data_IF_920675069468
#
_entry.id   IF_920675069468
#
_cell.length_a   1.000
_cell.length_b   1.000
_cell.length_c   1.000
_cell.angle_alpha   90.00
_cell.angle_beta   90.00
_cell.angle_gamma   90.00
#
_symmetry.space_group_name_H-M   'P 1'
#
loop_
_entity.id
_entity.type
_entity.pdbx_description
1 polymer ?
#
# COMPACT_ATOMS: atom_id res chain seq x y z
N UNK A 1 22.28 22.13 18.63
CA UNK A 1 22.50 21.13 18.41
C UNK A 1 21.25 20.65 17.91
N UNK A 2 21.32 19.96 16.26
CA UNK A 2 19.56 19.35 16.52
C UNK A 2 20.16 18.38 15.90
N UNK A 3 18.99 16.95 16.86
CA UNK A 3 19.01 15.71 16.43
C UNK A 3 17.50 15.06 16.17
N UNK A 4 17.28 14.07 15.69
CA UNK A 4 16.65 13.45 14.69
C UNK A 4 16.26 11.99 15.50
N UNK A 5 15.17 11.25 15.50
CA UNK A 5 14.98 9.39 15.61
C UNK A 5 15.07 9.27 14.18
N UNK A 6 16.00 9.14 12.86
CA UNK A 6 15.29 8.45 11.67
C UNK A 6 15.57 7.26 11.82
N UNK A 7 14.04 7.31 11.37
CA UNK A 7 13.49 5.78 11.15
C UNK A 7 12.99 4.72 11.97
N UNK A 8 13.13 5.81 13.50
CA UNK A 8 12.44 4.68 14.49
C UNK A 8 10.84 4.56 14.25
N UNK A 9 10.36 5.15 13.40
CA UNK A 9 8.40 4.94 13.26
C UNK A 9 8.73 4.61 11.75
N UNK A 10 9.55 3.68 11.12
CA UNK A 10 9.51 3.41 9.71
C UNK A 10 8.58 2.44 9.65
N UNK A 11 8.39 1.03 10.68
CA UNK A 11 7.72 0.01 10.60
C UNK A 11 6.00 1.07 10.72
N UNK A 12 5.72 1.74 11.90
CA UNK A 12 4.44 2.43 11.92
C UNK A 12 3.85 3.37 10.58
N UNK A 13 5.09 3.47 9.88
CA UNK A 13 4.43 4.26 8.60
C UNK A 13 3.98 3.02 7.53
N UNK A 14 4.99 1.95 7.17
CA UNK A 14 5.01 0.82 6.62
C UNK A 14 3.48 -0.01 6.75
N UNK A 15 3.07 0.02 7.89
CA UNK A 15 1.84 -1.14 8.34
C UNK A 15 0.42 -0.03 7.98
N UNK A 16 1.12 1.36 8.58
CA UNK A 16 -0.64 2.16 7.93
C UNK A 16 -0.54 2.53 6.63
N UNK A 17 0.52 2.22 5.56
CA UNK A 17 0.69 2.32 3.95
C UNK A 17 -0.12 1.30 3.31
N UNK A 18 -0.02 0.19 4.08
CA UNK A 18 -0.12 -0.98 3.39
C UNK A 18 -2.16 -0.97 3.80
N UNK A 19 -1.97 -0.34 5.28
CA UNK A 19 -3.85 -0.16 5.50
C UNK A 19 -4.45 0.16 4.18
N UNK A 20 -4.01 1.65 4.41
CA UNK A 20 -4.06 2.62 3.17
C UNK A 20 -4.49 2.25 2.09
N UNK A 21 -3.77 1.55 1.25
CA UNK A 21 -3.44 0.52 0.08
C UNK A 21 -4.85 -0.14 -0.10
N UNK A 22 -4.86 -0.75 1.11
CA UNK A 22 -6.02 -1.86 1.02
C UNK A 22 -7.49 -1.24 1.31
N UNK A 23 -7.47 -0.09 2.03
CA UNK A 23 -9.30 0.76 2.15
C UNK A 23 -9.37 1.69 1.12
N UNK A 24 -7.73 1.72 -0.20
CA UNK A 24 -8.22 2.40 -1.42
C UNK A 24 -9.18 1.10 -2.35
N UNK A 25 -8.18 0.12 -2.33
CA UNK A 25 -8.54 -0.89 -3.12
C UNK A 25 -9.84 -1.54 -2.98
N UNK A 26 -11.12 -1.25 -1.80
CA UNK A 26 -11.94 -1.73 -1.49
C UNK A 26 -12.60 -1.27 -0.71
N UNK A 27 -14.17 -0.42 -0.77
CA UNK A 27 -14.78 0.25 -0.08
C UNK A 27 -14.84 -0.07 1.96
N UNK A 28 -14.14 -0.56 2.60
CA UNK A 28 -14.48 -0.84 4.09
C UNK A 28 -14.96 -0.06 4.66
N UNK A 29 -14.78 1.28 4.46
CA UNK A 29 -15.51 2.27 5.29
C UNK A 29 -16.94 1.97 5.03
N UNK A 30 -17.68 2.36 3.62
CA UNK A 30 -18.94 2.13 3.63
C UNK A 30 -19.59 0.50 3.94
N UNK A 31 -18.77 -0.36 4.35
CA UNK A 31 -19.36 -1.55 4.66
C UNK A 31 -19.60 -1.71 6.12
N UNK A 32 -18.39 -0.75 6.99
CA UNK A 32 -18.65 -0.99 7.90
C UNK A 32 -19.37 0.10 8.43
N UNK A 33 -19.78 0.97 8.05
CA UNK A 33 -20.68 2.21 8.20
C UNK A 33 -22.43 1.29 7.86
N UNK A 34 -22.14 1.02 6.52
CA UNK A 34 -23.98 -0.44 6.67
C UNK A 34 -24.20 -1.35 7.67
N UNK A 35 -23.05 -1.61 7.92
CA UNK A 35 -22.85 -2.94 8.97
C UNK A 35 -23.83 -2.10 9.94
N UNK A 36 -22.90 -1.04 10.65
CA UNK A 36 -23.22 -0.32 11.52
C UNK A 36 -24.73 0.47 11.57
N UNK A 37 -25.17 0.98 10.66
CA UNK A 37 -26.50 1.46 10.57
C UNK A 37 -27.68 0.07 9.86
N UNK A 38 -27.47 -1.17 10.20
CA UNK A 38 -28.31 -2.21 10.21
C UNK A 38 -27.99 -2.89 11.31
N UNK A 39 -27.53 -2.80 12.58
CA UNK A 39 -27.00 -3.71 13.67
C UNK A 39 -28.18 -3.76 14.20
N UNK A 40 -29.31 -3.40 14.15
CA UNK A 40 -30.91 -4.08 14.65
C UNK A 40 -31.62 -4.70 13.67
N UNK A 41 -30.94 -5.36 12.17
CA UNK A 41 -31.76 -5.76 11.42
C UNK A 41 -32.07 -7.28 11.67
N UNK A 42 -32.95 -7.91 12.31
CA UNK A 42 -33.26 -9.11 12.04
C UNK A 42 -33.04 -10.09 11.43
N UNK A 43 -33.32 -9.63 10.25
CA UNK A 43 -32.68 -10.46 9.19
C UNK A 43 -30.83 -10.42 8.58
N UNK A 44 -29.82 -9.89 9.48
CA UNK A 44 -28.86 -9.31 8.99
C UNK A 44 -28.49 -10.23 7.65
N UNK A 45 -28.16 -11.12 8.08
CA UNK A 45 -27.38 -12.15 6.58
C UNK A 45 -27.92 -12.38 5.28
N UNK A 46 -29.39 -12.01 5.91
CA UNK A 46 -29.73 -11.86 3.75
C UNK A 46 -29.67 -10.01 3.03
N UNK A 47 -29.81 -9.12 3.79
CA UNK A 47 -29.70 -8.04 3.53
C UNK A 47 -28.59 -7.99 3.73
N UNK A 48 -27.49 -8.38 3.89
CA UNK A 48 -25.64 -7.85 3.57
C UNK A 48 -25.56 -8.61 2.33
N UNK A 49 -25.83 -10.56 2.07
CA UNK A 49 -25.99 -10.98 1.07
C UNK A 49 -26.40 -10.27 -0.11
N UNK A 50 -27.38 -9.26 -0.27
CA UNK A 50 -28.00 -8.28 -0.58
C UNK A 50 -26.92 -6.92 -1.25
N UNK A 51 -26.44 -6.69 0.01
CA UNK A 51 -25.85 -5.45 0.01
C UNK A 51 -24.22 -5.47 0.07
N UNK A 52 -23.52 -6.94 -0.18
CA UNK A 52 -21.92 -6.95 -0.35
C UNK A 52 -21.86 -6.40 -2.18
N UNK A 53 -22.22 -6.38 -2.68
CA UNK A 53 -21.92 -5.56 -4.30
C UNK A 53 -21.75 -4.79 -4.31
N UNK A 54 -22.29 -3.83 -3.31
CA UNK A 54 -22.05 -2.43 -3.41
C UNK A 54 -20.41 -1.77 -2.33
N UNK A 55 -19.97 -2.52 -2.21
CA UNK A 55 -18.58 -2.63 -1.65
C UNK A 55 -17.52 -3.39 -2.16
N UNK A 56 -17.83 -4.16 -3.07
CA UNK A 56 -16.66 -4.99 -4.24
C UNK A 56 -15.64 -3.73 -4.73
N UNK A 57 -14.40 -4.20 -4.05
CA UNK A 57 -13.67 -3.85 -5.03
C UNK A 57 -12.37 -4.24 -5.61
N UNK A 58 -11.43 -4.28 -5.86
CA UNK A 58 -10.01 -4.68 -6.62
C UNK A 58 -9.17 -5.53 -5.51
N UNK A 59 -8.65 -6.49 -5.88
CA UNK A 59 -7.84 -7.56 -5.11
C UNK A 59 -6.06 -6.66 -5.90
N UNK A 60 -5.25 -6.40 -4.56
CA UNK A 60 -4.11 -6.11 -4.66
C UNK A 60 -3.16 -6.99 -5.78
N UNK A 61 -3.18 -8.29 -5.68
CA UNK A 61 -2.46 -9.52 -5.84
C UNK A 61 -2.20 -8.88 -7.55
N UNK A 62 -0.95 -9.06 -7.73
CA UNK A 62 -0.47 -9.26 -9.62
C UNK A 62 -0.83 -7.43 -10.02
N UNK A 63 -1.18 -6.52 -8.54
CA UNK A 63 -1.08 -4.96 -9.34
C UNK A 63 0.02 -4.53 -9.10
N UNK A 64 0.50 -3.22 -9.97
CA UNK A 64 1.56 -2.85 -10.04
C UNK A 64 1.50 -1.24 -8.82
N UNK A 65 2.81 -1.34 -7.82
CA UNK A 65 2.81 -0.46 -7.15
C UNK A 65 4.19 0.20 -7.70
N UNK A 66 4.44 1.64 -7.53
CA UNK A 66 5.18 2.73 -7.49
C UNK A 66 5.72 3.64 -6.56
N UNK A 67 6.80 3.25 -6.00
CA UNK A 67 7.55 3.71 -4.71
C UNK A 67 8.73 5.08 -4.91
N UNK A 68 7.94 6.12 -4.91
CA UNK A 68 9.16 7.31 -5.15
C UNK A 68 9.52 7.28 -3.67
N UNK A 69 10.63 7.22 -3.47
CA UNK A 69 11.53 7.15 -2.51
C UNK A 69 12.25 5.85 -1.79
N UNK A 70 13.53 5.57 -1.68
CA UNK A 70 13.08 3.72 -1.11
C UNK A 70 14.57 3.93 -0.29
N UNK A 71 14.23 5.32 0.97
CA UNK A 71 14.77 5.35 1.96
C UNK A 71 13.91 4.04 3.01
N UNK A 72 14.29 4.38 4.94
CA UNK A 72 13.74 3.40 5.80
C UNK A 72 12.83 2.74 5.80
N UNK A 73 11.52 3.71 5.21
CA UNK A 73 10.15 3.17 4.75
C UNK A 73 10.04 2.81 3.23
N UNK A 74 10.17 3.33 2.69
CA UNK A 74 10.16 3.06 1.47
C UNK A 74 10.35 1.74 0.82
N UNK A 75 11.42 1.36 1.25
CA UNK A 75 12.19 -0.23 1.21
C UNK A 75 11.30 -1.10 1.95
N UNK A 76 10.93 -0.64 3.00
CA UNK A 76 10.08 -1.76 3.68
C UNK A 76 8.54 -1.85 3.06
N UNK A 77 8.08 -0.84 2.70
CA UNK A 77 6.54 -0.50 1.70
C UNK A 77 6.69 -1.69 0.87
N UNK A 78 8.36 -1.60 -0.19
CA UNK A 78 8.36 -2.17 -1.38
C UNK A 78 8.52 -3.51 -0.77
N UNK A 79 9.25 -4.12 0.06
CA UNK A 79 9.52 -5.71 0.26
C UNK A 79 7.88 -6.33 0.68
N UNK A 80 7.26 -5.26 1.63
CA UNK A 80 6.11 -5.82 1.81
C UNK A 80 4.99 -6.07 0.57
N UNK A 81 4.92 -5.15 0.02
CA UNK A 81 4.10 -5.04 -1.16
C UNK A 81 4.24 -6.38 -2.24
N UNK A 82 5.63 -6.29 -2.63
CA UNK A 82 6.13 -7.68 -3.18
C UNK A 82 5.82 -9.11 -2.35
N UNK A 83 5.86 -9.14 -1.09
CA UNK A 83 5.45 -10.23 -0.06
C UNK A 83 3.86 -10.06 -0.42
N UNK A 84 3.34 -9.57 -1.04
CA UNK A 84 1.93 -9.86 -1.00
C UNK A 84 1.75 -9.96 -2.42
N UNK A 85 2.33 -10.09 -3.32
CA UNK A 85 2.29 -10.81 -4.58
C UNK A 85 1.79 -9.26 -5.62
N UNK A 86 2.42 -8.21 -5.12
CA UNK A 86 2.22 -7.21 -5.94
C UNK A 86 3.48 -7.27 -6.74
N UNK A 87 3.37 -6.32 -8.53
CA UNK A 87 4.74 -5.99 -9.08
C UNK A 87 4.78 -4.46 -8.66
N UNK A 88 6.08 -4.54 -8.08
CA UNK A 88 6.79 -3.26 -7.24
C UNK A 88 7.77 -2.70 -8.38
N UNK A 89 7.67 -1.37 -8.39
CA UNK A 89 8.68 -0.57 -9.37
C UNK A 89 9.17 0.39 -8.29
N UNK A 90 10.55 0.49 -8.09
CA UNK A 90 11.44 1.63 -7.28
C UNK A 90 12.16 2.70 -7.75
N UNK A 91 11.93 3.79 -7.00
CA UNK A 91 12.70 4.96 -8.21
C UNK A 91 13.24 5.72 -6.69
N UNK A 92 14.24 6.15 -6.42
CA UNK A 92 15.36 6.71 -5.68
C UNK A 92 16.37 7.29 -6.45
N UNK A 93 16.34 8.63 -6.50
CA UNK A 93 17.90 9.21 -7.58
C UNK A 93 19.10 9.20 -6.41
N UNK A 94 18.89 8.84 -5.09
CA UNK A 94 19.76 8.63 -3.74
C UNK A 94 20.04 7.57 -3.02
N UNK A 95 19.54 6.72 -4.26
CA UNK A 95 19.98 4.90 -3.16
C UNK A 95 21.11 4.03 -3.25
N UNK A 96 21.44 4.48 -2.06
CA UNK A 96 22.78 4.29 -1.55
C UNK A 96 23.03 2.54 -1.80
N UNK A 97 23.99 2.15 -1.88
CA UNK A 97 24.48 0.30 -1.96
C UNK A 97 23.55 -0.62 -0.90
N UNK A 98 24.12 0.26 0.08
CA UNK A 98 23.54 -0.41 1.41
C UNK A 98 21.91 -0.69 1.91
N UNK A 99 21.06 0.44 0.79
CA UNK A 99 19.91 0.44 0.80
C UNK A 99 19.52 -0.82 0.01
N UNK A 100 19.88 -0.74 -1.15
CA UNK A 100 19.64 -1.19 -2.52
C UNK A 100 19.66 -2.69 -1.90
N UNK A 101 20.74 -3.34 -0.81
CA UNK A 101 20.90 -4.16 -0.62
C UNK A 101 19.80 -4.91 0.45
N UNK A 102 18.83 -3.83 0.92
CA UNK A 102 17.77 -3.98 2.07
C UNK A 102 16.81 -4.34 1.14
N UNK A 103 16.57 -4.44 -0.26
CA UNK A 103 15.46 -4.45 -1.25
C UNK A 103 14.89 -5.56 -1.64
N UNK A 104 13.78 -6.34 -1.84
CA UNK A 104 13.87 -7.44 -2.53
C UNK A 104 14.37 -7.48 -4.04
N UNK A 105 14.74 -8.54 -4.33
CA UNK A 105 15.31 -8.76 -5.63
C UNK A 105 14.30 -7.97 -6.71
N UNK A 106 13.06 -8.85 -6.48
CA UNK A 106 12.01 -8.77 -7.44
C UNK A 106 11.38 -6.95 -7.53
N UNK A 107 11.99 -6.40 -6.78
CA UNK A 107 11.51 -4.99 -7.00
C UNK A 107 12.12 -4.46 -8.23
N UNK A 108 11.63 -3.95 -9.30
CA UNK A 108 11.98 -3.16 -10.42
C UNK A 108 12.69 -2.02 -9.86
N UNK A 109 13.75 -1.56 -10.41
CA UNK A 109 14.36 -0.66 -10.03
C UNK A 109 14.46 0.54 -11.32
N UNK A 110 13.57 1.47 -11.52
CA UNK A 110 13.54 2.37 -12.23
C UNK A 110 14.42 3.64 -12.38
N UNK A 111 14.93 4.35 -13.26
CA UNK A 111 15.64 5.26 -13.26
C UNK A 111 15.07 6.71 -13.83
N UNK A 112 13.54 6.18 -14.03
CA UNK A 112 12.56 7.52 -14.53
C UNK A 112 11.33 7.72 -14.05
N UNK A 113 10.98 8.46 -13.04
CA UNK A 113 10.19 7.80 -12.10
C UNK A 113 9.16 8.31 -13.13
N UNK A 114 8.83 8.58 -14.55
CA UNK A 114 7.78 9.16 -15.56
C UNK A 114 7.01 7.99 -15.30
N UNK A 115 7.97 6.45 -15.59
CA UNK A 115 7.61 4.80 -15.67
C UNK A 115 6.89 4.65 -14.63
N UNK A 116 7.10 5.00 -13.45
CA UNK A 116 5.87 4.93 -12.40
C UNK A 116 4.22 5.23 -12.45
N UNK A 117 4.19 6.62 -12.93
CA UNK A 117 3.31 7.06 -13.38
C UNK A 117 2.58 6.99 -14.37
N UNK A 118 2.89 6.23 -15.68
CA UNK A 118 2.62 5.33 -16.55
C UNK A 118 2.08 3.86 -16.00
N UNK A 119 2.94 3.30 -15.82
CA UNK A 119 2.47 1.79 -15.68
C UNK A 119 1.54 1.53 -14.19
N UNK A 120 1.86 2.58 -13.05
CA UNK A 120 1.80 1.87 -11.69
C UNK A 120 0.01 1.45 -11.53
N UNK A 121 -0.46 0.98 -11.22
CA UNK A 121 -1.76 1.16 -10.12
C UNK A 121 -2.34 1.89 -8.88
N UNK A 122 -1.20 1.95 -8.24
CA UNK A 122 -0.89 2.50 -6.77
C UNK A 122 0.20 3.08 -7.15
N UNK A 123 0.51 4.34 -6.27
CA UNK A 123 1.86 4.95 -5.73
C UNK A 123 1.75 5.58 -4.41
N UNK A 124 2.93 5.69 -4.05
CA UNK A 124 3.52 5.72 -2.57
C UNK A 124 4.74 6.69 -2.76
N UNK A 125 4.76 7.62 -1.49
CA UNK A 125 5.79 8.86 -1.58
C UNK A 125 6.15 8.72 -0.31
N UNK A 126 7.57 8.60 -0.46
CA UNK A 126 8.85 8.30 1.42
C UNK A 126 10.33 9.05 0.94
N UNK A 127 9.80 10.47 0.47
CA UNK A 127 10.91 11.05 0.46
C UNK A 127 11.61 11.49 1.37
#
# INVERSE_FOLDING_TARGET
VVFNTPGANANAVKEQVILAMLLASRDYIGAVDWVKANADDADIAKSTEKAKKAFAGTEILGKKLGVIGLGAIGAMVANSAAALGMQVYGYDPYLSVNAAWSINRDVKHIVNVEDIYRECDYITIHV
#
